data_IF_081651813766
#
_entry.id   IF_081651813766
#
_cell.length_a   1.000
_cell.length_b   1.000
_cell.length_c   1.000
_cell.angle_alpha   90.00
_cell.angle_beta   90.00
_cell.angle_gamma   90.00
#
_symmetry.space_group_name_H-M   'P 1'
#
loop_
_entity.id
_entity.type
_entity.pdbx_description
1 polymer ?
#
# COMPACT_ATOMS: atom_id res chain seq x y z
N UNK A 1 4.66 -19.97 4.92
CA UNK A 1 3.61 -19.32 4.14
C UNK A 1 4.26 -19.00 2.95
N UNK A 2 4.26 -19.13 1.65
CA UNK A 2 4.99 -18.75 0.66
C UNK A 2 4.88 -16.87 0.22
N UNK A 3 5.49 -16.07 0.78
CA UNK A 3 5.26 -14.51 0.69
C UNK A 3 5.35 -14.60 -0.92
N UNK A 4 4.34 -14.08 -1.89
CA UNK A 4 4.21 -13.89 -3.07
C UNK A 4 4.67 -12.67 -3.30
N UNK A 5 5.65 -12.72 -3.85
CA UNK A 5 6.87 -11.54 -4.46
C UNK A 5 5.51 -10.52 -4.90
N UNK A 6 5.92 -9.24 -4.57
CA UNK A 6 5.21 -7.94 -4.98
C UNK A 6 5.32 -7.79 -6.66
N UNK A 7 5.06 -8.21 -7.62
CA UNK A 7 5.47 -7.74 -8.85
C UNK A 7 4.08 -6.25 -9.18
N UNK A 8 5.18 -5.62 -9.57
CA UNK A 8 4.88 -4.26 -10.06
C UNK A 8 3.05 -4.24 -9.68
N UNK A 9 2.60 -3.41 -8.71
CA UNK A 9 1.99 -2.59 -8.07
C UNK A 9 1.40 -1.31 -8.57
N UNK A 10 0.42 -0.94 -8.65
CA UNK A 10 0.11 0.24 -9.71
C UNK A 10 -1.21 0.92 -8.57
N UNK A 11 -0.88 2.09 -8.01
CA UNK A 11 -1.79 2.32 -7.02
C UNK A 11 -3.14 2.79 -7.65
N UNK A 12 -4.05 3.01 -7.18
CA UNK A 12 -5.24 3.52 -8.02
C UNK A 12 -6.01 4.68 -7.55
N UNK A 13 -5.92 4.32 -6.13
CA UNK A 13 -6.53 5.37 -4.61
C UNK A 13 -5.91 5.95 -3.95
N UNK A 14 -5.77 7.14 -3.19
CA UNK A 14 -5.44 7.20 -1.69
C UNK A 14 -6.45 7.89 -1.00
N UNK A 15 -6.70 7.62 0.64
CA UNK A 15 -7.49 8.29 1.07
C UNK A 15 -6.45 8.29 2.44
N UNK A 16 -5.86 9.98 2.88
CA UNK A 16 -5.16 10.16 3.46
C UNK A 16 -6.41 10.01 5.20
N UNK A 17 -5.60 9.82 6.09
CA UNK A 17 -6.25 9.66 7.64
C UNK A 17 -4.96 10.50 8.69
N UNK A 18 -5.22 12.09 8.30
CA UNK A 18 -4.39 12.85 9.11
C UNK A 18 -4.15 12.62 10.86
N UNK A 19 -5.46 12.14 11.32
CA UNK A 19 -5.70 12.21 12.76
C UNK A 19 -4.47 11.11 13.07
N UNK A 20 -4.28 9.67 12.08
CA UNK A 20 -3.96 8.83 12.31
C UNK A 20 -2.38 8.47 11.71
N UNK A 21 -2.12 9.31 10.89
CA UNK A 21 -0.93 9.77 10.46
C UNK A 21 -0.41 8.59 9.24
N UNK A 22 -1.43 8.58 8.55
CA UNK A 22 -1.23 7.29 7.63
C UNK A 22 -2.06 6.71 5.99
N UNK A 23 -1.96 6.41 5.68
CA UNK A 23 -2.71 6.44 4.19
C UNK A 23 -3.42 5.47 3.59
N UNK A 24 -4.48 5.20 3.54
CA UNK A 24 -5.26 4.08 2.92
C UNK A 24 -4.85 3.87 1.18
N UNK A 25 -4.27 2.80 0.91
CA UNK A 25 -4.25 2.63 -0.65
C UNK A 25 -4.86 1.93 -1.27
N UNK A 26 -5.25 2.09 -2.69
CA UNK A 26 -5.70 0.72 -3.05
C UNK A 26 -4.59 0.34 -4.62
N UNK A 27 -4.24 -0.84 -4.48
CA UNK A 27 -3.90 -0.97 -5.66
C UNK A 27 -4.08 -2.14 -6.20
N UNK A 28 -3.41 -2.45 -7.77
CA UNK A 28 -3.63 -2.99 -8.87
C UNK A 28 -2.40 -4.04 -9.34
N UNK A 29 -2.52 -5.10 -8.91
CA UNK A 29 -1.52 -6.07 -9.86
C UNK A 29 -1.46 -6.05 -11.19
N UNK A 30 -0.35 -5.42 -11.89
CA UNK A 30 -0.39 -5.71 -13.11
C UNK A 30 -0.44 -6.66 -13.77
N UNK A 31 0.12 -7.77 -13.32
CA UNK A 31 -0.03 -9.12 -14.06
C UNK A 31 -1.19 -9.72 -13.42
N UNK A 32 -1.61 -10.14 -12.63
CA UNK A 32 -2.92 -10.57 -12.56
C UNK A 32 -4.18 -9.57 -12.54
N UNK A 33 -3.85 -8.44 -12.57
CA UNK A 33 -5.01 -7.38 -12.60
C UNK A 33 -5.53 -7.39 -10.58
N UNK A 34 -5.52 -7.90 -9.96
CA UNK A 34 -5.85 -7.95 -8.49
C UNK A 34 -5.55 -7.24 -7.60
N UNK A 35 -6.77 -6.73 -6.91
CA UNK A 35 -6.86 -5.36 -6.20
C UNK A 35 -5.81 -5.85 -4.79
N UNK A 36 -5.41 -4.96 -4.25
CA UNK A 36 -4.15 -4.91 -2.95
C UNK A 36 -5.11 -3.47 -2.24
N UNK A 37 -4.99 -3.67 -0.47
CA UNK A 37 -4.64 -2.54 -0.17
C UNK A 37 -4.08 -2.51 0.56
N UNK A 38 -3.38 -1.44 1.08
CA UNK A 38 -2.49 -0.93 1.89
C UNK A 38 -2.79 -0.07 3.19
N UNK A 39 -2.23 -0.15 4.47
CA UNK A 39 -1.97 1.03 5.05
C UNK A 39 -0.51 1.68 5.08
N UNK A 40 0.29 2.91 5.18
CA UNK A 40 1.67 3.48 4.70
C UNK A 40 1.25 4.08 5.69
N UNK A 41 1.85 4.13 7.09
CA UNK A 41 2.37 5.09 7.98
C UNK A 41 3.51 5.69 7.48
N UNK A 42 3.08 7.27 7.55
CA UNK A 42 4.40 8.44 7.52
C UNK A 42 5.42 8.12 8.26
N UNK A 43 5.18 8.20 9.40
CA UNK A 43 5.97 7.71 10.92
C UNK A 43 7.17 6.93 10.54
N UNK A 44 7.80 6.40 9.09
CA UNK A 44 8.41 5.42 8.83
C UNK A 44 9.23 4.60 9.08
N UNK A 45 7.62 3.02 9.40
CA UNK A 45 8.15 2.05 9.20
C UNK A 45 6.87 1.25 8.26
N UNK A 46 6.02 1.12 9.01
CA UNK A 46 5.12 0.19 9.06
C UNK A 46 3.98 0.04 7.73
N UNK A 47 4.28 -0.53 7.11
CA UNK A 47 3.10 -0.88 6.00
C UNK A 47 2.48 -2.43 6.20
N UNK A 48 1.00 -2.14 6.33
CA UNK A 48 0.44 -3.27 6.50
C UNK A 48 -0.29 -3.46 5.11
N UNK A 49 -0.89 -4.74 4.79
CA UNK A 49 -1.84 -5.51 4.00
C UNK A 49 -3.28 -5.70 4.29
N UNK A 50 -4.06 -5.71 3.58
CA UNK A 50 -5.02 -6.12 3.50
C UNK A 50 -5.07 -7.44 3.60
N UNK A 51 -5.60 -8.27 4.49
CA UNK A 51 -5.68 -9.96 4.69
C UNK A 51 -7.19 -10.15 4.41
N UNK A 52 -7.56 -10.25 2.96
CA UNK A 52 -9.14 -10.47 2.84
C UNK A 52 -9.60 -11.61 3.15
N UNK A 53 -9.12 -12.63 3.38
CA UNK A 53 -9.72 -13.99 4.28
C UNK A 53 -10.18 -13.94 5.73
N UNK A 54 -9.44 -13.28 6.59
CA UNK A 54 -9.20 -13.02 7.95
C UNK A 54 -9.97 -11.70 8.57
N UNK A 55 -10.08 -10.81 7.08
CA UNK A 55 -10.31 -9.56 7.21
C UNK A 55 -9.55 -8.35 8.48
N UNK A 56 -8.13 -9.06 8.39
CA UNK A 56 -6.96 -8.21 9.29
C UNK A 56 -5.83 -7.71 8.46
N UNK A 57 -5.35 -6.58 9.36
CA UNK A 57 -4.70 -6.05 8.53
C UNK A 57 -3.12 -6.51 8.95
N UNK A 58 -2.47 -6.94 8.26
CA UNK A 58 -0.77 -8.16 8.12
C UNK A 58 0.03 -6.82 7.80
N UNK A 59 0.91 -6.64 9.25
CA UNK A 59 2.17 -5.88 8.85
C UNK A 59 3.27 -6.91 7.62
N UNK A 60 3.90 -6.16 7.00
CA UNK A 60 4.63 -6.29 5.85
C UNK A 60 5.64 -6.29 6.84
N UNK A 61 6.28 -7.71 7.16
CA UNK A 61 7.73 -7.81 8.37
C UNK A 61 8.78 -8.06 7.35
N UNK A 62 8.73 -8.51 5.97
CA UNK A 62 9.82 -8.47 4.84
C UNK A 62 10.08 -6.69 5.01
N UNK A 63 11.31 -6.29 5.49
CA UNK A 63 12.21 -4.84 5.08
C UNK A 63 11.84 -4.66 3.42
N UNK A 64 12.58 -5.61 2.74
CA UNK A 64 12.67 -5.18 1.46
C UNK A 64 11.20 -4.95 0.39
N UNK A 65 10.42 -5.69 0.86
CA UNK A 65 8.79 -5.71 -0.02
C UNK A 65 8.07 -4.33 1.12
N UNK A 66 7.98 -3.75 2.71
CA UNK A 66 7.86 -2.71 2.91
C UNK A 66 8.67 -1.63 1.93
N UNK A 67 10.07 -1.33 2.07
CA UNK A 67 10.64 -0.87 1.14
C UNK A 67 10.11 -0.46 -0.41
N UNK A 68 10.00 -1.66 -1.04
CA UNK A 68 9.38 -1.35 -2.44
C UNK A 68 8.30 -1.12 -2.07
N UNK A 69 7.09 -1.36 -1.90
CA UNK A 69 6.03 -0.90 -1.56
C UNK A 69 5.98 0.93 -1.47
N UNK A 70 6.64 1.15 -0.35
CA UNK A 70 7.30 2.30 -0.08
C UNK A 70 7.96 3.34 -1.16
N UNK A 71 8.55 2.67 -2.02
CA UNK A 71 9.12 3.59 -3.21
C UNK A 71 8.03 3.83 -4.20
N UNK A 72 7.22 2.64 -4.72
CA UNK A 72 6.02 2.84 -5.28
C UNK A 72 5.28 3.89 -4.56
N UNK A 73 4.91 4.14 -3.38
CA UNK A 73 3.85 4.77 -3.23
C UNK A 73 4.43 6.37 -3.57
N UNK A 74 6.05 6.61 -2.96
CA UNK A 74 6.28 7.71 -2.96
C UNK A 74 6.17 8.55 -4.17
N UNK A 75 6.71 7.67 -5.81
CA UNK A 75 6.73 7.96 -6.86
C UNK A 75 5.39 7.97 -7.55
N UNK A 76 4.59 7.17 -6.96
CA UNK A 76 2.28 7.38 -7.37
C UNK A 76 2.38 8.59 -6.48
N UNK A 77 3.01 9.01 -5.28
CA UNK A 77 2.90 10.81 -4.98
C UNK A 77 3.20 11.81 -4.97
N UNK A 78 4.53 11.52 -5.96
CA UNK A 78 4.92 12.41 -6.89
C UNK A 78 4.64 13.01 -8.33
N UNK A 79 4.01 11.58 -9.05
CA UNK A 79 3.46 12.11 -10.44
C UNK A 79 2.04 12.00 -10.20
N UNK A 80 1.49 12.72 -8.81
CA UNK A 80 -0.19 13.86 -8.89
C UNK A 80 -1.13 12.80 -9.86
N UNK A 81 -0.74 11.97 -10.23
CA UNK A 81 -2.47 11.20 -11.54
C UNK A 81 -2.98 10.25 -10.50
N UNK A 82 -3.21 10.26 -9.11
CA UNK A 82 -3.80 9.23 -8.27
C UNK A 82 -4.69 10.62 -7.89
N UNK A 83 -6.18 9.74 -7.83
CA UNK A 83 -7.07 10.24 -6.58
C UNK A 83 -6.71 10.13 -5.59
N UNK A 84 -6.85 11.53 -4.93
CA UNK A 84 -6.55 11.84 -3.58
C UNK A 84 -7.31 11.91 -2.80
N UNK A 85 -7.94 11.14 -1.68
CA UNK A 85 -9.10 12.09 -0.30
C UNK A 85 -9.04 12.22 0.80
N UNK A 86 -9.05 13.42 1.62
CA UNK A 86 -8.72 13.26 2.97
C UNK A 86 -9.99 13.13 3.74
N UNK A 87 -10.06 12.51 5.18
CA UNK A 87 -10.76 11.79 6.14
C UNK A 87 -10.37 12.39 7.19
#
# INVERSE_FOLDING_TARGET
MQTRQFNEVVFKHMVEFPSFDCVFCSTEEKTTGRTRLFLIFNNRSKVYQRNGLKGTWDEIQNEQHSDFIRTRFDLAVQENGIPRYTS
#
